data_IF_448340625718
#
_entry.id   IF_448340625718
#
_cell.length_a   1.000
_cell.length_b   1.000
_cell.length_c   1.000
_cell.angle_alpha   90.00
_cell.angle_beta   90.00
_cell.angle_gamma   90.00
#
_symmetry.space_group_name_H-M   'P 1'
#
loop_
_entity.id
_entity.type
_entity.pdbx_description
1 polymer ?
#
# COMPACT_ATOMS: atom_id res chain seq x y z
N UNK A 1 -3.09 -12.87 19.12
CA UNK A 1 -3.32 -12.61 20.37
C UNK A 1 -3.66 -11.06 20.92
N UNK A 2 -3.12 -9.94 20.08
CA UNK A 2 -3.65 -8.79 20.39
C UNK A 2 -4.70 -8.30 20.65
N UNK A 3 -5.86 -8.77 20.17
CA UNK A 3 -7.22 -8.27 20.00
C UNK A 3 -7.85 -8.54 21.67
N UNK A 4 -7.51 -9.28 22.68
CA UNK A 4 -7.77 -9.57 23.70
C UNK A 4 -7.15 -8.47 24.71
N UNK A 5 -5.97 -7.93 24.41
CA UNK A 5 -5.55 -6.63 25.41
C UNK A 5 -6.05 -5.74 24.83
N UNK A 6 -6.54 -5.37 24.16
CA UNK A 6 -7.07 -4.17 23.49
C UNK A 6 -8.71 -3.98 24.38
N UNK A 7 -9.53 -4.89 23.95
CA UNK A 7 -10.53 -5.44 24.42
C UNK A 7 -10.59 -4.90 26.21
N UNK A 8 -9.69 -5.44 27.05
CA UNK A 8 -9.55 -5.46 28.73
C UNK A 8 -9.15 -4.45 28.60
N UNK A 9 -8.45 -3.43 27.97
CA UNK A 9 -7.75 -2.01 27.80
C UNK A 9 -9.12 -1.60 27.92
N UNK A 10 -9.97 -1.13 27.03
CA UNK A 10 -10.76 -0.52 26.40
C UNK A 10 -12.22 -0.86 27.83
N UNK A 11 -12.64 -1.73 28.03
CA UNK A 11 -12.96 -2.13 28.90
C UNK A 11 -13.02 -1.93 30.65
N UNK A 12 -11.74 -1.09 30.43
CA UNK A 12 -11.00 -1.01 31.78
C UNK A 12 -11.28 0.89 31.95
N UNK A 13 -10.82 1.12 30.82
CA UNK A 13 -11.36 2.97 30.52
C UNK A 13 -12.42 3.07 30.73
N UNK A 14 -13.68 2.67 30.09
CA UNK A 14 -14.88 2.65 30.40
C UNK A 14 -15.41 2.65 31.45
N UNK A 15 -15.03 1.32 32.35
CA UNK A 15 -15.40 1.53 34.02
C UNK A 15 -14.76 2.64 34.68
N UNK A 16 -13.62 2.84 34.37
CA UNK A 16 -13.01 4.08 35.13
C UNK A 16 -13.98 5.47 34.72
N UNK A 17 -14.00 4.95 33.16
CA UNK A 17 -15.27 7.03 32.92
C UNK A 17 -16.45 6.89 33.73
N UNK A 18 -16.99 5.60 33.75
CA UNK A 18 -18.49 5.43 34.35
C UNK A 18 -18.26 6.20 36.08
N UNK A 19 -17.52 5.25 36.67
CA UNK A 19 -17.22 5.71 37.78
C UNK A 19 -17.05 7.14 38.56
N UNK A 20 -16.52 8.10 38.03
CA UNK A 20 -16.18 9.44 38.79
C UNK A 20 -17.55 10.39 38.13
N UNK A 21 -18.48 10.99 39.07
CA UNK A 21 -19.16 11.63 38.70
C UNK A 21 -18.31 13.30 38.44
N UNK A 22 -18.79 13.55 37.12
CA UNK A 22 -17.83 14.55 36.20
C UNK A 22 -17.85 15.19 36.97
N UNK A 23 -16.56 15.91 37.55
CA UNK A 23 -15.67 17.48 38.31
C UNK A 23 -15.19 17.75 37.20
N UNK A 24 -14.99 19.00 37.10
CA UNK A 24 -14.15 19.56 36.35
C UNK A 24 -12.57 19.12 36.22
N UNK A 25 -11.90 18.95 37.43
CA UNK A 25 -10.18 18.53 37.14
C UNK A 25 -10.66 17.12 36.40
N UNK A 26 -11.27 16.40 36.58
CA UNK A 26 -11.16 14.35 36.01
C UNK A 26 -11.30 14.41 34.37
N UNK A 27 -11.29 15.50 34.11
CA UNK A 27 -11.81 15.54 32.63
C UNK A 27 -10.26 15.37 32.01
N UNK A 28 -9.45 15.89 32.29
CA UNK A 28 -8.24 16.24 31.40
C UNK A 28 -7.62 14.93 31.81
N UNK A 29 -7.50 14.50 32.53
CA UNK A 29 -6.66 12.69 32.49
C UNK A 29 -7.78 11.35 32.00
N UNK A 30 -8.67 11.78 31.64
CA UNK A 30 -9.65 11.13 30.05
C UNK A 30 -9.64 12.01 28.95
N UNK A 31 -9.14 12.93 29.00
CA UNK A 31 -8.90 13.29 27.40
C UNK A 31 -7.14 12.71 27.29
N UNK A 32 -6.70 12.65 28.03
CA UNK A 32 -5.45 12.30 27.73
C UNK A 32 -5.16 10.55 27.16
N UNK A 33 -6.37 10.06 28.16
CA UNK A 33 -6.04 8.46 27.91
C UNK A 33 -6.48 8.35 26.50
N UNK A 34 -7.91 8.95 26.21
CA UNK A 34 -8.03 8.90 24.92
C UNK A 34 -7.22 9.31 23.83
N UNK A 35 -6.19 10.34 23.82
CA UNK A 35 -5.95 10.72 23.05
C UNK A 35 -4.30 10.06 23.12
N UNK A 36 -4.42 8.97 24.04
CA UNK A 36 -3.31 7.83 24.23
C UNK A 36 -3.67 6.97 23.39
N UNK A 37 -4.57 6.53 23.54
CA UNK A 37 -5.59 5.27 22.48
C UNK A 37 -5.66 5.40 21.23
N UNK A 38 -5.82 6.60 21.04
CA UNK A 38 -6.44 7.36 19.68
C UNK A 38 -4.71 7.33 18.49
N UNK A 39 -3.76 7.55 19.10
CA UNK A 39 -2.32 7.69 19.05
C UNK A 39 -1.65 6.18 18.80
N UNK A 40 -2.22 5.03 19.75
CA UNK A 40 -1.55 3.88 19.70
C UNK A 40 -2.95 3.28 18.84
N UNK A 41 -4.09 4.10 18.03
CA UNK A 41 -4.15 2.69 17.15
C UNK A 41 -3.77 3.51 15.89
N UNK A 42 -3.42 4.80 15.49
CA UNK A 42 -3.04 5.10 14.52
C UNK A 42 -1.99 4.52 14.53
N UNK A 43 -0.92 3.97 15.39
CA UNK A 43 0.39 3.44 14.91
C UNK A 43 0.18 2.33 14.28
N UNK A 44 -0.79 1.54 15.48
CA UNK A 44 -1.51 0.19 14.76
C UNK A 44 -1.46 0.18 13.46
N UNK A 45 -2.53 0.82 12.85
CA UNK A 45 -3.16 0.95 11.72
C UNK A 45 -2.13 1.29 10.48
N UNK A 46 -1.20 1.83 10.63
CA UNK A 46 0.33 2.60 9.73
C UNK A 46 0.89 1.49 9.88
N UNK A 47 1.17 0.85 11.06
CA UNK A 47 2.29 -0.36 10.56
C UNK A 47 1.88 -1.33 9.95
N UNK A 48 0.24 -1.87 10.07
CA UNK A 48 -0.59 -2.90 9.31
C UNK A 48 -0.43 -2.19 8.28
N UNK A 49 -0.93 -1.06 7.32
CA UNK A 49 -0.83 -0.46 6.18
C UNK A 49 0.53 -0.65 5.37
N UNK A 50 1.65 -0.56 6.30
CA UNK A 50 2.79 -0.18 5.90
C UNK A 50 3.51 -1.77 5.49
N UNK A 51 3.24 -2.52 6.56
CA UNK A 51 3.69 -4.05 6.23
C UNK A 51 2.39 -4.68 4.98
N UNK A 52 1.70 -4.34 4.89
CA UNK A 52 0.88 -4.69 3.53
C UNK A 52 1.21 -4.52 2.60
N UNK A 53 1.55 -2.99 2.45
CA UNK A 53 1.96 -2.43 1.05
C UNK A 53 3.73 -2.66 0.69
N UNK A 54 4.47 -3.42 2.19
CA UNK A 54 6.06 -4.22 1.47
C UNK A 54 5.64 -5.59 0.77
N UNK A 55 4.62 -6.38 0.98
CA UNK A 55 3.73 -7.37 0.67
C UNK A 55 3.89 -7.41 -0.21
N UNK A 56 3.11 -6.42 -1.15
CA UNK A 56 2.16 -6.29 -2.68
C UNK A 56 3.23 -5.53 -3.61
N UNK A 57 4.46 -4.93 -3.01
CA UNK A 57 5.49 -4.43 -4.23
C UNK A 57 6.12 -5.46 -4.81
N UNK A 58 6.43 -6.11 -4.23
CA UNK A 58 7.32 -7.46 -4.85
C UNK A 58 6.62 -8.22 -6.12
N UNK A 59 5.65 -8.97 -5.48
CA UNK A 59 4.43 -9.65 -6.38
C UNK A 59 4.17 -8.72 -7.68
N UNK A 60 3.44 -7.33 -7.76
CA UNK A 60 3.26 -6.51 -8.50
C UNK A 60 4.56 -6.68 -9.32
N UNK A 61 5.46 -5.69 -9.00
CA UNK A 61 6.81 -5.37 -9.99
C UNK A 61 6.92 -6.67 -10.85
N UNK A 62 6.98 -8.26 -10.43
CA UNK A 62 7.09 -9.24 -11.41
C UNK A 62 5.83 -9.41 -12.30
N UNK A 63 4.68 -9.18 -12.04
CA UNK A 63 3.59 -9.11 -12.64
C UNK A 63 3.98 -8.15 -13.72
N UNK A 64 4.19 -6.76 -13.45
CA UNK A 64 4.47 -5.52 -14.48
C UNK A 64 5.87 -6.09 -15.25
N UNK A 65 6.65 -7.02 -15.03
CA UNK A 65 7.78 -6.98 -15.95
C UNK A 65 7.09 -8.03 -16.56
N UNK A 66 6.81 -9.51 -16.56
CA UNK A 66 5.87 -10.24 -17.44
C UNK A 66 4.51 -9.33 -18.41
N UNK A 67 3.97 -8.87 -18.31
CA UNK A 67 3.44 -8.22 -18.53
C UNK A 67 4.13 -6.99 -19.84
N UNK A 68 5.13 -6.41 -19.51
CA UNK A 68 6.10 -5.85 -20.13
C UNK A 68 6.93 -7.18 -21.57
N UNK A 69 7.18 -8.09 -21.20
CA UNK A 69 7.48 -8.97 -21.73
C UNK A 69 7.08 -9.66 -22.77
N UNK A 70 5.51 -9.81 -22.63
CA UNK A 70 4.48 -10.21 -23.41
C UNK A 70 3.98 -9.17 -24.55
N UNK A 71 3.98 -7.69 -23.81
CA UNK A 71 4.00 -6.33 -25.06
C UNK A 71 5.35 -6.46 -26.08
N UNK A 72 6.56 -7.41 -25.68
CA UNK A 72 7.48 -7.50 -26.40
C UNK A 72 7.41 -8.83 -27.68
N UNK A 73 6.22 -9.35 -27.14
CA UNK A 73 6.05 -10.47 -28.09
C UNK A 73 7.02 -12.01 -27.42
N UNK A 74 7.43 -11.97 -26.01
CA UNK A 74 7.40 -13.24 -25.16
C UNK A 74 6.37 -13.82 -24.58
N UNK A 75 5.55 -14.76 -25.60
CA UNK A 75 4.49 -14.83 -24.82
C UNK A 75 4.37 -16.65 -24.19
N UNK A 76 6.21 -17.15 -24.43
CA UNK A 76 6.56 -18.75 -23.43
C UNK A 76 7.26 -18.13 -21.89
N UNK A 77 6.72 -16.63 -21.41
CA UNK A 77 7.42 -16.86 -20.09
C UNK A 77 6.17 -17.24 -18.88
N UNK A 78 6.64 -17.59 -17.96
CA UNK A 78 5.76 -18.15 -16.93
C UNK A 78 5.92 -17.52 -15.56
N UNK A 79 4.73 -17.14 -15.30
CA UNK A 79 4.71 -15.88 -13.90
C UNK A 79 4.51 -16.77 -12.96
N UNK A 80 5.94 -16.82 -11.72
CA UNK A 80 6.07 -17.79 -10.68
C UNK A 80 5.79 -16.88 -8.95
N UNK A 81 5.17 -16.93 -8.35
CA UNK A 81 4.99 -15.91 -7.36
C UNK A 81 5.24 -17.03 -6.40
N UNK A 82 5.90 -16.53 -5.00
CA UNK A 82 5.77 -17.54 -3.68
C UNK A 82 4.81 -17.93 -3.33
N UNK A 83 4.70 -18.82 -2.83
CA UNK A 83 3.83 -19.64 -1.38
C UNK A 83 3.37 -18.36 -0.45
N UNK A 84 1.89 -17.94 -0.33
CA UNK A 84 1.68 -17.02 0.47
C UNK A 84 1.58 -15.73 -0.42
N UNK A 85 1.78 -15.74 -1.39
CA UNK A 85 1.75 -13.79 -2.18
C UNK A 85 0.08 -14.17 -1.95
N UNK A 86 -0.45 -12.70 -2.05
CA UNK A 86 -2.04 -12.15 -2.24
C UNK A 86 -2.00 -12.30 -3.90
N UNK A 87 -1.10 -12.15 -4.87
CA UNK A 87 -1.96 -12.58 -5.92
C UNK A 87 -1.51 -13.50 -7.14
N UNK A 88 -1.12 -14.93 -6.23
CA UNK A 88 -1.11 -15.86 -6.33
C UNK A 88 -2.31 -16.52 -7.90
N UNK A 89 -3.59 -15.95 -7.26
CA UNK A 89 -4.93 -16.25 -8.33
C UNK A 89 -4.33 -15.43 -9.52
N UNK A 90 -3.94 -14.04 -9.61
CA UNK A 90 -3.91 -13.35 -10.43
C UNK A 90 -2.70 -13.95 -11.52
N UNK A 91 -1.96 -14.45 -11.16
CA UNK A 91 -0.76 -14.61 -11.73
C UNK A 91 -1.27 -16.26 -12.44
N UNK A 92 -1.79 -16.75 -11.89
CA UNK A 92 -2.58 -18.17 -12.22
C UNK A 92 -3.49 -17.63 -13.90
N UNK A 93 -4.30 -16.93 -13.68
CA UNK A 93 -5.33 -16.43 -14.92
C UNK A 93 -4.16 -15.79 -16.05
N UNK A 94 -3.39 -15.05 -15.03
CA UNK A 94 -2.39 -14.62 -16.14
C UNK A 94 -1.88 -15.89 -17.18
N UNK A 95 -1.04 -16.94 -16.30
CA UNK A 95 -0.47 -17.92 -17.08
C UNK A 95 -1.50 -18.80 -17.94
N UNK A 96 -2.88 -18.83 -17.89
CA UNK A 96 -3.98 -19.55 -18.36
C UNK A 96 -4.09 -18.06 -19.60
N UNK A 97 -3.98 -17.13 -19.42
CA UNK A 97 -4.27 -16.55 -20.78
C UNK A 97 -3.16 -16.74 -21.77
N UNK A 98 -1.91 -16.71 -21.27
CA UNK A 98 -1.06 -17.38 -22.07
C UNK A 98 -0.72 -18.44 -23.28
N UNK A 99 -1.51 -19.33 -22.19
CA UNK A 99 -1.62 -20.54 -22.71
C UNK A 99 -2.68 -20.55 -23.62
N UNK A 100 -3.93 -19.89 -23.41
CA UNK A 100 -4.66 -19.69 -24.51
C UNK A 100 -3.87 -18.97 -25.77
N UNK A 101 -3.10 -17.95 -25.55
CA UNK A 101 -2.68 -17.54 -26.67
C UNK A 101 -1.61 -18.25 -27.54
N UNK A 102 -0.92 -19.14 -26.86
CA UNK A 102 0.13 -20.13 -27.25
C UNK A 102 -0.90 -20.78 -28.61
N UNK A 103 -2.10 -21.41 -27.78
CA UNK A 103 -2.97 -22.47 -28.37
C UNK A 103 -3.81 -21.57 -29.83
N UNK A 104 -3.61 -20.44 -29.59
CA UNK A 104 -4.53 -19.43 -29.99
C UNK A 104 -4.10 -18.24 -31.17
N UNK A 105 -2.90 -18.44 -31.46
CA UNK A 105 -1.77 -17.42 -31.84
C UNK A 105 -2.68 -16.19 -32.69
N UNK A 106 -3.23 -14.85 -32.91
CA UNK A 106 -3.28 -14.06 -33.45
C UNK A 106 -2.91 -14.02 -34.61
N UNK A 107 -3.34 -13.71 -35.54
CA UNK A 107 -3.24 -13.54 -37.12
C UNK A 107 -1.57 -12.95 -36.82
N UNK A 108 -0.63 -12.86 -37.63
CA UNK A 108 0.69 -12.16 -37.85
C UNK A 108 1.78 -12.25 -36.97
N UNK A 109 1.33 -13.39 -35.65
CA UNK A 109 2.16 -13.57 -34.88
C UNK A 109 2.74 -14.68 -34.47
N UNK A 110 3.92 -14.75 -34.61
CA UNK A 110 5.14 -15.07 -34.62
C UNK A 110 5.32 -15.69 -33.20
N UNK A 111 4.48 -16.93 -33.18
CA UNK A 111 4.97 -18.05 -32.02
C UNK A 111 5.56 -19.02 -31.61
N UNK A 112 6.47 -18.92 -31.21
CA UNK A 112 7.29 -19.94 -30.67
C UNK A 112 9.00 -20.44 -31.31
N UNK A 113 10.02 -20.42 -31.53
CA UNK A 113 11.02 -20.23 -31.31
C UNK A 113 12.21 -19.18 -31.92
N UNK A 114 12.04 -18.30 -32.25
CA UNK A 114 12.85 -17.30 -31.85
C UNK A 114 13.60 -16.86 -30.26
N UNK A 115 14.80 -17.26 -30.44
CA UNK A 115 14.56 -16.33 -29.09
C UNK A 115 15.19 -15.42 -29.19
N UNK A 116 14.47 -14.17 -28.64
CA UNK A 116 14.77 -12.66 -28.65
C UNK A 116 15.40 -13.08 -27.87
N UNK A 117 16.99 -12.36 -27.82
CA UNK A 117 17.93 -12.21 -26.74
C UNK A 117 17.61 -10.90 -26.27
N UNK A 118 16.87 -10.53 -24.92
CA UNK A 118 16.87 -9.74 -24.10
C UNK A 118 18.22 -9.73 -23.81
N UNK A 119 18.68 -8.70 -24.05
CA UNK A 119 20.03 -7.39 -23.47
C UNK A 119 20.25 -7.48 -21.71
N UNK A 120 21.04 -7.87 -21.54
CA UNK A 120 21.00 -7.87 -20.00
C UNK A 120 20.08 -6.82 -19.38
N UNK A 121 19.49 -7.35 -18.68
CA UNK A 121 19.04 -6.58 -17.47
C UNK A 121 19.54 -5.32 -16.91
N UNK A 122 19.60 -3.74 -17.45
CA UNK A 122 20.19 -3.21 -16.96
C UNK A 122 19.92 -2.44 -15.68
N UNK A 123 19.96 -2.92 -14.13
CA UNK A 123 20.03 -1.74 -13.14
C UNK A 123 19.45 -0.99 -13.06
N UNK A 124 20.56 0.11 -13.94
CA UNK A 124 20.33 1.53 -13.94
C UNK A 124 18.95 2.04 -14.68
N UNK A 125 17.91 0.74 -15.11
CA UNK A 125 16.37 1.72 -15.79
C UNK A 125 15.85 1.58 -14.00
N UNK A 126 16.14 1.20 -12.71
CA UNK A 126 15.71 1.12 -11.68
C UNK A 126 16.09 2.29 -10.96
N UNK A 127 17.30 2.88 -11.30
CA UNK A 127 17.56 4.12 -10.39
C UNK A 127 17.01 5.46 -10.98
N UNK A 128 16.70 5.51 -12.39
CA UNK A 128 15.49 5.94 -13.08
C UNK A 128 13.96 5.84 -12.70
N UNK A 129 13.36 5.24 -12.43
CA UNK A 129 12.43 4.55 -11.90
C UNK A 129 11.91 4.69 -10.37
N UNK A 130 13.34 5.21 -9.60
CA UNK A 130 13.28 5.37 -8.19
C UNK A 130 13.32 6.87 -8.04
N UNK A 131 13.45 7.64 -9.26
CA UNK A 131 13.38 9.46 -9.67
C UNK A 131 11.41 9.59 -9.06
N UNK A 132 10.63 8.30 -8.75
CA UNK A 132 9.68 8.87 -8.34
C UNK A 132 9.16 8.77 -6.81
N UNK A 133 9.75 8.25 -6.08
CA UNK A 133 10.49 8.00 -4.98
C UNK A 133 10.99 9.51 -4.19
N UNK A 134 11.87 10.20 -5.10
CA UNK A 134 12.17 11.14 -4.79
C UNK A 134 11.11 12.27 -4.95
N UNK A 135 10.17 12.45 -5.73
CA UNK A 135 9.13 13.33 -6.06
C UNK A 135 8.33 13.10 -5.25
N UNK A 136 7.57 12.16 -4.67
CA UNK A 136 6.61 11.60 -3.13
C UNK A 136 8.05 12.17 -1.82
N UNK A 137 8.78 12.53 -2.08
CA UNK A 137 9.97 12.96 -1.11
C UNK A 137 10.17 14.41 -1.11
N UNK A 138 9.96 15.19 -1.94
CA UNK A 138 9.63 16.57 -2.24
C UNK A 138 8.52 17.07 -1.66
N UNK A 139 7.04 16.28 -2.27
CA UNK A 139 5.75 16.65 -1.63
C UNK A 139 5.15 16.54 -0.33
N UNK A 140 6.28 16.13 0.89
CA UNK A 140 6.21 15.78 2.23
C UNK A 140 7.52 16.91 2.55
N UNK A 141 7.48 17.92 2.07
CA UNK A 141 9.06 19.02 2.13
C UNK A 141 8.18 20.05 2.92
N UNK A 142 7.16 20.72 2.44
CA UNK A 142 6.26 21.88 2.89
C UNK A 142 4.86 21.45 3.35
N UNK A 143 4.60 21.04 4.42
CA UNK A 143 3.74 20.81 5.01
C UNK A 143 3.05 22.00 5.69
N UNK A 144 4.24 23.20 6.22
CA UNK A 144 3.86 24.28 6.59
C UNK A 144 2.95 25.70 5.83
N UNK A 145 3.02 25.06 4.60
CA UNK A 145 2.18 26.44 3.59
C UNK A 145 0.70 26.37 2.90
N UNK A 146 0.41 25.33 3.76
CA UNK A 146 -0.64 24.84 3.27
C UNK A 146 -1.47 25.32 5.06
N UNK A 147 -1.15 25.49 5.70
CA UNK A 147 -2.06 26.07 7.57
C UNK A 147 -2.02 27.39 7.20
N UNK A 148 -1.57 28.56 6.53
CA UNK A 148 -2.04 29.27 6.56
C UNK A 148 -3.02 30.11 5.29
N UNK A 149 -3.60 29.91 5.15
CA UNK A 149 -4.71 30.29 4.01
C UNK A 149 -5.87 29.85 4.42
N UNK A 150 -6.24 28.96 5.35
CA UNK A 150 -7.75 28.33 5.83
C UNK A 150 -8.22 29.02 7.34
N UNK A 151 -6.95 29.84 7.62
CA UNK A 151 -7.40 30.99 8.65
C UNK A 151 -8.52 32.24 7.99
N UNK A 152 -8.63 32.28 7.03
CA UNK A 152 -8.64 33.84 6.44
C UNK A 152 -10.48 34.02 6.13
N UNK A 153 -10.69 32.28 5.57
CA UNK A 153 -12.08 31.72 5.12
C UNK A 153 -12.87 32.04 6.16
N UNK A 154 -12.37 31.78 7.34
CA UNK A 154 -13.23 31.22 8.29
C UNK A 154 -14.16 32.79 8.74
N UNK A 155 -13.66 33.70 8.70
CA UNK A 155 -14.32 35.08 9.57
C UNK A 155 -14.90 36.30 8.53
N UNK A 156 -14.97 35.07 7.29
CA UNK A 156 -16.20 36.26 6.50
C UNK A 156 -17.21 35.12 6.23
N UNK A 157 -17.19 33.85 6.95
CA UNK A 157 -18.63 33.35 6.85
C UNK A 157 -19.54 33.83 8.12
N UNK A 158 -19.03 34.78 9.31
CA UNK A 158 -19.43 35.01 10.86
C UNK A 158 -19.94 36.21 10.24
N UNK A 159 -20.16 37.43 9.16
CA UNK A 159 -20.59 38.28 9.50
C UNK A 159 -21.87 38.25 8.67
#
# INVERSE_FOLDING_TARGET
MSSGAVVWFCRRLLVEAVRHEITLPSLVPLFLAVLGLVAVATVLVFAQAARSARRLHGPIQRITVAMQRMRTGDIGHRVHLRRGDHLREVAGELNLLLDWLNQNPPAGVRTGTDVVEVGPFDPVDRAQAGGESALWAEEDRHPEEFAGTRGALASEVLR
#
